data_IF_673072624773
#
_entry.id   IF_673072624773
#
_cell.length_a   1.000
_cell.length_b   1.000
_cell.length_c   1.000
_cell.angle_alpha   90.00
_cell.angle_beta   90.00
_cell.angle_gamma   90.00
#
_symmetry.space_group_name_H-M   'P 1'
#
loop_
_entity.id
_entity.type
_entity.pdbx_description
1 polymer ?
#
# COMPACT_ATOMS: atom_id res chain seq x y z
N UNK A 1 -27.11 32.94 21.03
CA UNK A 1 -26.13 32.76 22.42
C UNK A 1 -25.36 34.39 22.20
N UNK A 2 -26.46 35.55 22.59
CA UNK A 2 -26.02 36.82 23.40
C UNK A 2 -24.79 37.41 23.36
N UNK A 3 -25.29 39.03 23.44
CA UNK A 3 -24.47 39.88 23.06
C UNK A 3 -23.64 40.47 24.05
N UNK A 4 -23.20 39.75 24.75
CA UNK A 4 -22.45 39.76 26.02
C UNK A 4 -20.96 39.75 25.61
N UNK A 5 -20.58 38.38 24.67
CA UNK A 5 -19.30 37.91 24.04
C UNK A 5 -18.90 39.16 23.49
N UNK A 6 -19.72 39.75 22.79
CA UNK A 6 -19.10 41.09 21.46
C UNK A 6 -18.37 42.27 22.29
N UNK A 7 -18.89 42.39 23.62
CA UNK A 7 -18.21 43.71 24.22
C UNK A 7 -16.98 42.97 25.10
N UNK A 8 -16.96 42.16 24.85
CA UNK A 8 -15.65 41.70 25.75
C UNK A 8 -14.85 42.05 24.60
N UNK A 9 -14.78 41.39 23.51
CA UNK A 9 -14.00 41.45 21.97
C UNK A 9 -13.53 42.83 21.75
N UNK A 10 -14.31 44.37 21.81
CA UNK A 10 -13.59 45.38 21.56
C UNK A 10 -12.91 45.91 23.14
N UNK A 11 -12.98 45.25 23.74
CA UNK A 11 -11.81 46.04 24.99
C UNK A 11 -10.64 45.72 24.94
N UNK A 12 -10.51 44.14 24.80
CA UNK A 12 -9.07 43.36 24.06
C UNK A 12 -8.59 43.97 23.16
N UNK A 13 -9.23 45.04 22.00
CA UNK A 13 -8.66 45.01 20.71
C UNK A 13 -8.09 46.45 21.11
N UNK A 14 -8.79 47.02 22.03
CA UNK A 14 -8.44 49.15 22.56
C UNK A 14 -6.81 48.57 22.75
N UNK A 15 -6.23 47.21 23.86
CA UNK A 15 -5.09 47.47 24.72
C UNK A 15 -4.38 46.47 23.72
N UNK A 16 -4.06 46.42 22.87
CA UNK A 16 -2.98 45.98 21.63
C UNK A 16 -2.91 46.90 21.11
N UNK A 17 -2.44 48.01 21.30
CA UNK A 17 -1.59 48.94 19.99
C UNK A 17 -0.39 49.49 20.90
N UNK A 18 0.77 48.52 20.38
CA UNK A 18 1.84 48.83 20.49
C UNK A 18 3.30 47.53 20.73
N UNK A 19 3.49 47.86 19.51
CA UNK A 19 4.42 46.78 19.17
C UNK A 19 5.10 45.15 18.56
N UNK A 20 3.59 44.55 18.45
CA UNK A 20 4.25 43.16 18.62
C UNK A 20 2.93 42.76 17.18
N UNK A 21 2.88 43.42 16.39
CA UNK A 21 2.53 43.29 14.80
C UNK A 21 3.09 42.09 14.22
N UNK A 22 4.14 41.49 14.53
CA UNK A 22 5.18 40.93 13.43
C UNK A 22 4.88 39.34 14.20
N UNK A 23 4.89 39.13 15.64
CA UNK A 23 4.59 38.39 15.97
C UNK A 23 3.36 37.65 16.43
N UNK A 24 2.58 38.22 16.61
CA UNK A 24 1.41 38.01 16.23
C UNK A 24 0.37 37.75 14.99
N UNK A 25 1.02 37.75 13.64
CA UNK A 25 0.65 37.56 12.34
C UNK A 25 0.52 36.15 12.23
N UNK A 26 2.30 35.87 12.80
CA UNK A 26 2.56 34.13 12.36
C UNK A 26 1.55 32.95 13.44
N UNK A 27 1.29 33.70 14.24
CA UNK A 27 0.71 32.70 15.16
C UNK A 27 -0.64 32.97 14.80
N UNK A 28 -0.99 33.92 14.41
CA UNK A 28 -2.70 33.57 13.21
C UNK A 28 -2.76 33.19 12.12
N UNK A 29 -1.71 33.01 11.49
CA UNK A 29 -1.56 32.24 10.22
C UNK A 29 -0.99 30.59 10.34
N UNK A 30 -0.87 30.16 11.43
CA UNK A 30 -0.72 29.36 11.85
C UNK A 30 -1.82 28.56 12.16
N UNK A 31 -2.95 29.23 12.86
CA UNK A 31 -4.30 29.13 13.28
C UNK A 31 -5.11 28.95 12.31
N UNK A 32 -4.96 29.54 11.34
CA UNK A 32 -5.62 29.55 9.93
C UNK A 32 -5.19 28.46 9.25
N UNK A 33 -4.14 27.80 9.16
CA UNK A 33 -3.19 27.06 8.50
C UNK A 33 -3.69 25.46 9.77
N UNK A 34 -3.97 25.65 10.16
CA UNK A 34 -4.59 24.33 11.14
C UNK A 34 -5.64 24.23 11.04
N UNK A 35 -6.90 25.35 10.80
CA UNK A 35 -8.01 25.33 10.63
C UNK A 35 -8.43 24.55 9.52
N UNK A 36 -7.19 24.46 7.88
CA UNK A 36 -7.20 23.96 6.78
C UNK A 36 -7.10 22.43 7.05
N UNK A 37 -6.66 21.46 7.96
CA UNK A 37 -6.39 20.64 8.66
C UNK A 37 -7.22 20.36 9.07
N UNK A 38 -8.91 19.83 8.80
CA UNK A 38 -9.91 19.47 9.26
C UNK A 38 -9.27 18.51 9.67
N UNK A 39 -9.43 17.33 10.84
CA UNK A 39 -9.20 16.36 11.00
C UNK A 39 -10.63 15.46 10.70
N UNK A 40 -9.38 14.39 9.27
CA UNK A 40 -10.70 13.47 8.73
C UNK A 40 -11.81 12.67 10.07
N UNK A 41 -12.61 13.03 10.32
CA UNK A 41 -13.42 12.39 11.20
C UNK A 41 -14.00 11.02 10.81
N UNK A 42 -13.75 10.18 10.73
CA UNK A 42 -14.22 9.05 11.05
C UNK A 42 -16.17 8.95 10.35
N UNK A 43 -16.43 9.07 9.17
CA UNK A 43 -17.74 9.30 9.35
C UNK A 43 -18.27 8.82 8.14
N UNK A 44 -17.49 8.23 6.97
CA UNK A 44 -17.49 8.05 5.30
C UNK A 44 -17.07 6.69 5.09
N UNK A 45 -17.65 6.24 6.50
CA UNK A 45 -17.20 4.57 5.63
C UNK A 45 -18.77 3.77 5.87
N UNK A 46 -19.58 4.74 5.38
CA UNK A 46 -20.98 3.98 4.74
C UNK A 46 -20.84 4.37 3.41
N UNK A 47 -20.17 3.27 2.70
CA UNK A 47 -20.04 3.15 1.62
C UNK A 47 -21.20 1.78 1.57
N UNK A 48 -22.72 2.46 0.78
CA UNK A 48 -23.75 1.87 0.02
C UNK A 48 -23.35 0.72 -0.82
N UNK A 49 -22.72 0.08 -1.08
CA UNK A 49 -22.60 -1.24 -1.93
C UNK A 49 -23.80 -1.62 -2.34
N UNK A 50 -24.41 -0.68 -3.13
CA UNK A 50 -25.70 -1.58 -3.72
C UNK A 50 -25.55 -2.21 -4.79
N UNK A 51 -26.01 -3.26 -4.73
CA UNK A 51 -26.12 -4.43 -5.34
C UNK A 51 -25.24 -4.74 -6.78
N UNK A 52 -25.58 -6.31 -6.90
CA UNK A 52 -24.25 -6.67 -8.02
C UNK A 52 -22.83 -7.35 -7.73
N UNK A 53 -22.77 -8.04 -6.74
CA UNK A 53 -21.76 -9.57 -6.86
C UNK A 53 -22.55 -10.25 -7.01
N UNK A 54 -22.49 -10.69 -8.74
CA UNK A 54 -22.46 -11.79 -9.61
C UNK A 54 -21.60 -12.63 -8.44
N UNK A 55 -21.81 -13.85 -7.91
CA UNK A 55 -21.36 -14.52 -7.11
C UNK A 55 -20.57 -15.23 -7.99
N UNK A 56 -19.35 -15.06 -8.42
CA UNK A 56 -18.64 -16.52 -9.48
C UNK A 56 -18.22 -17.54 -8.42
N UNK A 57 -19.38 -18.27 -8.44
CA UNK A 57 -19.22 -19.73 -7.51
C UNK A 57 -18.69 -20.68 -7.47
N UNK A 58 -17.05 -20.78 -7.64
CA UNK A 58 -16.25 -21.32 -7.07
C UNK A 58 -16.93 -22.75 -6.30
N UNK A 59 -17.31 -23.85 -6.85
CA UNK A 59 -17.51 -25.09 -6.09
C UNK A 59 -16.41 -25.51 -4.88
N UNK A 60 -16.56 -24.84 -3.98
CA UNK A 60 -15.70 -25.04 -3.17
C UNK A 60 -15.94 -26.62 -2.52
N UNK A 61 -15.52 -27.64 -2.93
CA UNK A 61 -15.55 -29.33 -2.71
C UNK A 61 -15.12 -29.05 -1.04
N UNK A 62 -16.01 -29.98 -0.35
CA UNK A 62 -15.59 -30.19 1.14
C UNK A 62 -15.99 -28.88 2.26
N UNK A 63 -16.65 -29.21 2.99
CA UNK A 63 -17.42 -28.83 4.07
C UNK A 63 -16.25 -29.41 5.35
N UNK A 64 -16.44 -28.37 6.75
CA UNK A 64 -15.82 -28.89 7.83
C UNK A 64 -14.63 -28.91 8.30
N UNK A 65 -13.78 -27.41 8.17
CA UNK A 65 -12.92 -27.09 9.46
C UNK A 65 -12.44 -25.97 9.39
N UNK A 66 -13.46 -25.25 10.94
CA UNK A 66 -13.30 -24.06 11.65
C UNK A 66 -11.87 -23.23 10.55
N UNK A 67 -11.83 -22.24 9.95
CA UNK A 67 -10.28 -21.64 9.64
C UNK A 67 -10.20 -20.47 10.28
N UNK A 68 -9.56 -20.31 11.43
CA UNK A 68 -9.34 -18.83 12.15
C UNK A 68 -8.90 -18.09 11.38
N UNK A 69 -9.19 -16.88 11.63
CA UNK A 69 -9.31 -15.72 10.46
C UNK A 69 -7.80 -15.04 10.29
N UNK A 70 -6.55 -16.17 11.07
CA UNK A 70 -5.12 -15.99 11.02
C UNK A 70 -4.70 -16.74 9.83
N UNK A 71 -5.39 -17.73 9.38
CA UNK A 71 -4.95 -18.41 8.38
C UNK A 71 -5.38 -18.50 7.00
N UNK A 72 -5.44 -16.95 6.81
CA UNK A 72 -5.77 -16.79 5.62
C UNK A 72 -4.80 -15.82 4.47
N UNK A 73 -3.35 -15.39 5.47
CA UNK A 73 -2.36 -14.92 5.10
C UNK A 73 -1.53 -15.23 4.51
N UNK A 74 -1.68 -16.00 3.70
CA UNK A 74 -0.17 -16.95 2.85
C UNK A 74 -0.69 -17.62 1.93
N UNK A 75 -1.84 -17.05 1.10
CA UNK A 75 -2.23 -17.26 0.09
C UNK A 75 -1.93 -16.68 -1.40
N UNK A 76 -0.45 -16.21 -1.55
CA UNK A 76 -0.66 -15.48 -2.64
C UNK A 76 -1.09 -16.15 -4.20
N UNK A 77 -1.65 -15.72 -4.88
CA UNK A 77 -2.29 -15.76 -6.22
C UNK A 77 -1.36 -16.45 -7.03
N UNK A 78 -1.79 -16.86 -7.92
CA UNK A 78 -0.88 -17.44 -8.87
C UNK A 78 0.07 -18.25 -9.14
N UNK A 79 0.40 -18.68 -9.99
CA UNK A 79 1.64 -20.02 -10.03
C UNK A 79 3.29 -19.15 -9.27
N UNK A 80 3.65 -20.06 -8.43
CA UNK A 80 4.64 -20.00 -7.92
C UNK A 80 6.00 -20.26 -7.49
N UNK A 81 6.09 -21.07 -8.72
CA UNK A 81 7.68 -21.69 -8.80
C UNK A 81 7.74 -22.42 -10.40
N UNK A 82 8.43 -22.34 -11.67
CA UNK A 82 8.69 -22.26 -12.77
C UNK A 82 10.13 -23.21 -12.81
N UNK A 83 10.49 -24.33 -12.73
CA UNK A 83 11.52 -25.45 -12.81
C UNK A 83 11.61 -25.45 -14.09
N UNK A 84 10.68 -25.65 -15.38
CA UNK A 84 11.20 -25.76 -16.92
C UNK A 84 11.73 -24.44 -17.36
N UNK A 85 11.72 -23.05 -16.54
CA UNK A 85 13.00 -22.10 -16.54
C UNK A 85 14.18 -22.22 -16.69
N UNK A 86 14.66 -23.50 -16.03
CA UNK A 86 16.20 -23.62 -15.63
C UNK A 86 16.40 -24.12 -17.17
N UNK A 87 17.89 -23.32 -17.46
CA UNK A 87 18.34 -23.31 -18.55
C UNK A 87 18.16 -22.42 -19.70
N UNK A 88 16.91 -21.86 -19.66
CA UNK A 88 16.25 -20.79 -20.59
C UNK A 88 16.81 -19.75 -20.95
N UNK A 89 17.14 -18.46 -21.76
CA UNK A 89 17.46 -17.54 -21.47
C UNK A 89 16.62 -16.22 -20.63
N UNK A 90 17.41 -15.69 -20.04
CA UNK A 90 16.74 -14.50 -18.87
C UNK A 90 15.01 -13.89 -19.39
N UNK A 91 15.68 -13.38 -20.81
CA UNK A 91 14.34 -12.61 -21.01
C UNK A 91 13.29 -13.61 -21.51
N UNK A 92 13.87 -14.80 -22.14
CA UNK A 92 12.57 -15.68 -22.41
C UNK A 92 11.51 -16.20 -21.10
N UNK A 93 12.60 -16.34 -19.92
CA UNK A 93 11.92 -16.93 -18.78
C UNK A 93 11.27 -15.61 -18.20
N UNK A 94 11.53 -14.37 -18.32
CA UNK A 94 10.69 -12.96 -17.66
C UNK A 94 9.06 -13.14 -18.15
N UNK A 95 9.19 -13.53 -19.73
CA UNK A 95 8.05 -13.36 -20.56
C UNK A 95 7.38 -14.60 -20.08
N UNK A 96 8.09 -15.59 -20.03
CA UNK A 96 6.84 -16.71 -19.40
C UNK A 96 6.23 -16.52 -18.27
N UNK A 97 6.86 -15.89 -16.95
CA UNK A 97 6.42 -15.72 -15.52
C UNK A 97 5.64 -14.59 -15.91
N UNK A 98 5.71 -13.27 -16.53
CA UNK A 98 4.82 -12.19 -16.43
C UNK A 98 3.86 -12.91 -16.87
N UNK A 99 3.97 -13.50 -18.13
CA UNK A 99 2.29 -14.08 -18.91
C UNK A 99 1.73 -15.03 -17.93
N UNK A 100 2.21 -16.13 -17.27
CA UNK A 100 1.75 -16.92 -16.15
C UNK A 100 1.12 -16.80 -15.12
N UNK A 101 1.31 -15.63 -14.45
CA UNK A 101 1.40 -14.86 -13.05
C UNK A 101 1.58 -13.33 -13.81
N UNK A 102 0.44 -12.57 -13.50
CA UNK A 102 0.02 -11.06 -14.13
C UNK A 102 0.66 -10.28 -12.91
N UNK A 103 0.72 -10.77 -11.80
CA UNK A 103 0.87 -10.18 -10.72
C UNK A 103 2.75 -10.30 -10.33
N UNK A 104 3.32 -11.12 -11.25
CA UNK A 104 4.61 -11.35 -11.01
C UNK A 104 5.65 -10.15 -11.62
N UNK A 105 6.44 -9.68 -10.83
CA UNK A 105 7.76 -8.79 -11.01
C UNK A 105 9.12 -9.65 -10.57
N UNK A 106 9.60 -9.32 -11.71
CA UNK A 106 10.99 -10.06 -12.35
C UNK A 106 12.16 -9.55 -11.71
N UNK A 107 13.04 -9.89 -11.19
CA UNK A 107 14.28 -9.75 -10.51
C UNK A 107 15.57 -10.23 -10.73
N UNK A 108 16.24 -9.69 -11.77
CA UNK A 108 17.63 -10.53 -12.02
C UNK A 108 18.67 -10.52 -10.95
N UNK A 109 19.36 -11.51 -10.54
CA UNK A 109 20.03 -11.78 -9.48
C UNK A 109 20.90 -12.56 -10.48
N UNK A 110 22.21 -11.92 -10.58
CA UNK A 110 23.65 -12.40 -10.96
C UNK A 110 24.86 -12.60 -9.95
N UNK A 111 25.78 -13.86 -10.44
CA UNK A 111 26.41 -14.17 -9.40
C UNK A 111 27.26 -13.19 -8.74
N UNK A 112 26.85 -13.68 -7.38
CA UNK A 112 27.74 -12.62 -6.14
C UNK A 112 26.93 -11.60 -5.60
N UNK A 113 24.78 -11.49 -6.16
CA UNK A 113 24.05 -10.73 -5.68
C UNK A 113 23.58 -10.73 -4.21
N UNK A 114 23.39 -10.46 -3.23
CA UNK A 114 22.83 -11.23 -2.44
C UNK A 114 21.05 -10.96 -2.73
N UNK A 115 20.28 -12.49 -2.06
CA UNK A 115 19.02 -12.57 -2.44
C UNK A 115 18.60 -11.69 -0.98
N UNK A 116 17.60 -10.86 -1.27
CA UNK A 116 16.52 -10.42 -0.03
C UNK A 116 15.96 -11.97 0.92
N UNK A 117 16.15 -11.65 2.46
CA UNK A 117 15.48 -12.30 3.18
C UNK A 117 13.86 -12.34 2.96
N UNK A 118 13.42 -11.19 2.90
CA UNK A 118 11.96 -11.35 3.58
C UNK A 118 10.65 -11.52 1.87
N UNK A 119 9.73 -12.08 2.12
CA UNK A 119 8.84 -12.67 1.17
C UNK A 119 8.09 -11.71 0.81
N UNK A 120 7.70 -11.85 -0.46
CA UNK A 120 6.87 -10.67 -1.17
C UNK A 120 6.03 -11.41 -2.31
N UNK A 121 4.25 -11.22 -2.09
CA UNK A 121 3.54 -11.60 -3.36
C UNK A 121 3.98 -10.91 -4.58
N UNK A 122 4.35 -11.99 -5.32
CA UNK A 122 4.29 -11.11 -6.82
C UNK A 122 6.12 -10.93 -7.28
N UNK A 123 6.69 -10.86 -6.31
CA UNK A 123 8.36 -10.90 -6.63
C UNK A 123 8.67 -12.03 -6.71
N UNK A 124 9.48 -12.05 -8.14
CA UNK A 124 10.00 -13.13 -8.60
C UNK A 124 11.48 -13.31 -8.82
N UNK A 125 12.49 -14.00 -8.16
CA UNK A 125 13.62 -13.69 -8.44
C UNK A 125 14.37 -15.08 -9.45
N UNK A 126 15.26 -14.33 -10.47
CA UNK A 126 15.50 -15.38 -11.61
C UNK A 126 17.07 -15.02 -11.27
N UNK A 127 17.56 -16.27 -10.94
CA UNK A 127 19.32 -16.18 -10.77
C UNK A 127 19.77 -16.67 -12.22
N UNK A 128 20.79 -15.74 -12.78
CA UNK A 128 21.15 -16.27 -13.84
C UNK A 128 22.75 -16.36 -14.06
N UNK A 129 23.36 -16.49 -14.96
CA UNK A 129 24.56 -16.43 -14.79
C UNK A 129 25.26 -15.49 -15.94
N UNK A 130 26.60 -15.24 -16.44
CA UNK A 130 26.74 -14.20 -17.29
C UNK A 130 26.92 -14.31 -18.21
N UNK A 131 26.12 -15.55 -18.85
CA UNK A 131 25.46 -15.41 -20.18
C UNK A 131 23.96 -15.45 -20.31
N UNK A 132 23.30 -15.05 -19.37
CA UNK A 132 21.81 -14.48 -18.86
C UNK A 132 20.90 -15.99 -19.40
N UNK A 133 21.80 -16.60 -18.46
CA UNK A 133 21.20 -18.05 -18.45
C UNK A 133 20.57 -18.53 -17.38
N UNK A 134 19.00 -18.91 -17.09
CA UNK A 134 18.98 -19.36 -15.42
C UNK A 134 19.44 -20.48 -15.33
N UNK A 135 20.11 -20.38 -14.09
CA UNK A 135 20.03 -21.67 -13.05
C UNK A 135 20.11 -22.00 -11.97
N UNK A 136 18.87 -21.31 -11.53
CA UNK A 136 17.98 -22.31 -10.52
C UNK A 136 16.56 -21.74 -10.84
N UNK A 137 15.88 -23.12 -10.55
CA UNK A 137 14.39 -22.55 -10.61
C UNK A 137 13.66 -21.53 -9.90
N UNK A 138 13.06 -20.36 -10.91
CA UNK A 138 12.83 -18.86 -10.60
C UNK A 138 11.80 -19.95 -9.29
N UNK A 139 11.26 -18.75 -8.34
CA UNK A 139 10.20 -19.06 -7.17
C UNK A 139 10.02 -17.18 -6.80
N UNK A 140 8.58 -17.60 -6.52
CA UNK A 140 7.97 -16.52 -6.07
C UNK A 140 8.57 -15.86 -4.51
N UNK A 141 8.66 -15.22 -4.52
CA UNK A 141 9.95 -14.27 -2.70
C UNK A 141 10.48 -12.82 -2.76
#
# INVERSE_FOLDING_TARGET
>A
MSLNTIQFGFSFFKAMEGKTMVKLSHVVAFLLLASLFQPLTARDLVFEVSDEIEVLRFPMAKENQVKTLDDISTFCPGKQSWPELVGKPAATAKKIIEKENPIAKVQFLFPGMVKPLNYVCGRVFVVVNWKLIVQITPTMG
#
